data_IF_651390810579
#
_entry.id   IF_651390810579
#
_cell.length_a   1.000
_cell.length_b   1.000
_cell.length_c   1.000
_cell.angle_alpha   90.00
_cell.angle_beta   90.00
_cell.angle_gamma   90.00
#
_symmetry.space_group_name_H-M   'P 1'
#
loop_
_entity.id
_entity.type
_entity.pdbx_description
1 polymer ?
#
# COMPACT_ATOMS: atom_id res chain seq x y z
N UNK A 1 -12.31 7.30 4.16
CA UNK A 1 -12.34 5.71 2.69
C UNK A 1 -13.34 5.10 3.66
N UNK A 2 -13.54 3.76 2.64
CA UNK A 2 -14.05 2.53 3.20
C UNK A 2 -13.48 1.41 2.68
N UNK A 3 -13.96 0.69 3.67
CA UNK A 3 -13.65 -0.80 3.73
C UNK A 3 -14.43 -1.78 3.08
N UNK A 4 -13.81 -2.68 2.14
CA UNK A 4 -14.57 -3.94 1.57
C UNK A 4 -13.87 -4.89 1.95
N UNK A 5 -14.71 -5.91 2.19
CA UNK A 5 -14.17 -7.45 2.14
C UNK A 5 -14.81 -8.41 1.61
N UNK A 6 -13.75 -9.36 0.95
CA UNK A 6 -13.96 -10.45 0.18
C UNK A 6 -13.32 -11.87 0.84
N UNK A 7 -13.83 -12.84 1.02
CA UNK A 7 -13.48 -13.87 1.82
C UNK A 7 -12.93 -13.13 3.50
N UNK A 8 -11.76 -14.18 3.25
CA UNK A 8 -11.10 -13.01 4.81
C UNK A 8 -10.41 -11.84 4.76
N UNK A 9 -10.21 -11.32 3.20
CA UNK A 9 -9.05 -10.24 2.68
C UNK A 9 -10.14 -9.32 3.34
N UNK A 10 -9.40 -7.97 3.72
CA UNK A 10 -9.88 -6.13 3.50
C UNK A 10 -9.50 -5.75 3.25
N UNK A 11 -10.04 -4.87 2.56
CA UNK A 11 -8.93 -3.77 0.87
C UNK A 11 -9.91 -2.24 1.65
N UNK A 12 -9.01 -1.21 1.64
CA UNK A 12 -9.59 -0.26 1.78
C UNK A 12 -9.19 0.69 0.77
N UNK A 13 -10.67 2.15 0.20
CA UNK A 13 -10.57 2.78 -0.99
C UNK A 13 -10.80 3.78 -0.45
N UNK A 14 -10.00 4.66 -1.23
CA UNK A 14 -10.39 6.32 -0.90
C UNK A 14 -11.95 6.61 -1.71
N UNK A 15 -12.54 7.53 -1.20
CA UNK A 15 -13.96 7.87 -1.84
C UNK A 15 -13.62 8.63 -2.94
N UNK A 16 -12.55 9.91 -3.22
CA UNK A 16 -12.60 10.39 -4.38
C UNK A 16 -11.85 9.66 -5.04
N UNK A 17 -11.35 8.21 -5.24
CA UNK A 17 -11.04 7.70 -6.52
C UNK A 17 -12.32 7.09 -6.95
N UNK A 18 -12.86 6.39 -6.07
CA UNK A 18 -14.26 5.78 -6.40
C UNK A 18 -15.28 6.01 -7.28
N UNK A 19 -15.45 7.38 -7.85
CA UNK A 19 -15.99 7.98 -8.58
C UNK A 19 -15.49 7.88 -10.10
N UNK A 20 -14.32 7.17 -10.45
CA UNK A 20 -14.27 6.85 -11.84
C UNK A 20 -13.79 5.37 -12.30
N UNK A 21 -14.90 4.90 -13.00
CA UNK A 21 -14.63 3.43 -13.28
C UNK A 21 -13.74 2.92 -13.87
N UNK A 22 -13.25 3.72 -15.19
CA UNK A 22 -12.07 2.84 -15.08
C UNK A 22 -10.31 3.03 -14.68
N UNK A 23 -10.46 3.64 -12.96
CA UNK A 23 -9.63 3.31 -12.32
C UNK A 23 -9.91 2.27 -11.22
N UNK A 24 -8.70 1.82 -10.97
CA UNK A 24 -8.66 0.85 -9.96
C UNK A 24 -7.52 1.13 -8.65
N UNK A 25 -8.19 1.56 -7.39
CA UNK A 25 -6.90 1.82 -6.33
C UNK A 25 -7.20 1.09 -5.28
N UNK A 26 -6.23 0.93 -4.07
CA UNK A 26 -6.70 -0.04 -2.51
C UNK A 26 -5.38 0.68 -2.24
N UNK A 27 -5.89 0.42 -0.71
CA UNK A 27 -5.05 0.32 0.77
C UNK A 27 -4.85 -1.25 1.45
N UNK A 28 -4.57 -2.08 0.71
CA UNK A 28 -4.71 -3.16 1.80
C UNK A 28 -4.34 -3.29 3.57
N UNK A 29 -5.02 -4.13 3.65
CA UNK A 29 -4.81 -4.23 5.47
C UNK A 29 -3.88 -5.45 5.85
N UNK A 30 -3.61 -5.44 7.15
CA UNK A 30 -3.05 -6.73 7.70
C UNK A 30 -3.66 -8.04 7.59
N UNK A 31 -4.70 -8.13 7.15
CA UNK A 31 -6.16 -9.28 7.38
C UNK A 31 -6.29 -10.24 6.13
N UNK A 32 -6.44 -11.16 6.43
CA UNK A 32 -6.81 -12.12 5.73
C UNK A 32 -5.72 -12.96 5.13
N UNK A 33 -4.52 -12.97 5.27
CA UNK A 33 -3.35 -13.72 4.92
C UNK A 33 -3.22 -14.72 5.03
N UNK A 34 -1.38 -15.53 4.95
CA UNK A 34 -1.08 -16.90 5.39
C UNK A 34 -0.20 -16.67 6.39
N UNK A 35 0.80 -15.27 6.88
CA UNK A 35 2.01 -15.05 7.15
C UNK A 35 1.93 -15.06 8.39
N UNK A 36 2.83 -15.98 9.25
CA UNK A 36 3.35 -15.56 11.25
C UNK A 36 3.35 -14.95 11.32
N UNK A 37 3.50 -15.09 12.84
CA UNK A 37 3.74 -13.90 13.97
C UNK A 37 5.02 -13.68 13.46
N UNK A 38 5.91 -13.17 13.22
CA UNK A 38 5.87 -10.85 13.20
C UNK A 38 4.62 -10.51 12.18
N UNK A 39 4.93 -11.31 11.40
CA UNK A 39 4.25 -10.38 9.97
C UNK A 39 3.14 -10.73 9.48
N UNK A 40 1.82 -11.80 10.86
CA UNK A 40 0.81 -12.12 10.60
C UNK A 40 -0.17 -10.70 9.86
N UNK A 41 -1.02 -11.37 9.27
CA UNK A 41 -1.32 -12.17 8.23
C UNK A 41 -1.37 -12.23 6.72
N UNK A 42 -1.66 -10.88 6.12
CA UNK A 42 -1.29 -10.31 4.60
C UNK A 42 -0.26 -9.84 4.51
N UNK A 43 1.05 -9.78 4.95
CA UNK A 43 2.02 -9.30 4.67
C UNK A 43 2.41 -9.57 2.83
N UNK A 44 3.08 -8.53 2.24
CA UNK A 44 3.47 -8.09 0.46
C UNK A 44 4.78 -7.59 0.65
N UNK A 45 5.64 -7.63 1.78
CA UNK A 45 7.06 -7.09 1.61
C UNK A 45 8.19 -8.76 1.92
N UNK A 46 8.62 -9.03 0.49
CA UNK A 46 9.70 -9.60 1.08
C UNK A 46 11.30 -9.16 1.96
N UNK A 47 11.06 -8.39 2.09
CA UNK A 47 12.11 -7.56 2.41
C UNK A 47 12.32 -7.51 3.71
N UNK A 48 11.15 -7.44 4.70
CA UNK A 48 11.37 -8.00 5.89
C UNK A 48 12.01 -9.12 6.91
N UNK A 49 12.01 -10.17 6.17
CA UNK A 49 12.34 -11.60 7.08
C UNK A 49 11.03 -12.67 7.22
N UNK A 50 10.38 -12.70 6.36
CA UNK A 50 8.97 -13.53 6.17
C UNK A 50 9.21 -14.23 4.90
N UNK A 51 8.74 -15.77 5.54
CA UNK A 51 8.86 -16.56 4.08
C UNK A 51 8.41 -15.65 2.77
N UNK A 52 9.16 -16.72 1.97
CA UNK A 52 9.20 -15.79 0.59
C UNK A 52 7.77 -16.79 0.11
N UNK A 53 7.48 -17.72 0.44
CA UNK A 53 6.02 -18.45 0.01
C UNK A 53 4.78 -17.96 0.78
N UNK A 54 4.71 -17.80 1.77
CA UNK A 54 4.19 -16.90 2.40
C UNK A 54 3.15 -15.43 1.72
N UNK A 55 4.75 -14.68 1.58
CA UNK A 55 4.25 -13.36 0.91
C UNK A 55 3.97 -13.48 -0.71
N UNK A 56 4.47 -14.58 -1.44
CA UNK A 56 4.06 -14.93 -2.54
C UNK A 56 1.99 -15.28 -2.57
N UNK A 57 1.85 -15.88 -2.00
CA UNK A 57 0.38 -16.70 -1.44
C UNK A 57 -0.26 -14.61 -1.27
N UNK A 58 0.29 -14.38 -0.13
CA UNK A 58 -0.14 -13.09 0.03
C UNK A 58 -0.65 -12.02 -1.35
N UNK A 59 0.48 -11.84 -2.06
CA UNK A 59 0.25 -11.34 -3.01
C UNK A 59 -0.78 -12.12 -4.14
N UNK A 60 -0.84 -13.54 -4.13
CA UNK A 60 -1.98 -13.74 -5.19
C UNK A 60 -3.37 -14.23 -4.52
N UNK A 61 -3.38 -13.68 -3.56
CA UNK A 61 -4.50 -13.89 -2.86
C UNK A 61 -5.41 -12.02 -2.85
N UNK A 62 -4.15 -11.53 -3.42
CA UNK A 62 -5.15 -9.83 -3.08
C UNK A 62 -4.88 -9.68 -4.38
N UNK A 63 -4.43 -10.09 -5.81
CA UNK A 63 -4.21 -10.29 -6.77
C UNK A 63 -5.58 -10.42 -7.35
N UNK A 64 -6.35 -11.47 -7.09
CA UNK A 64 -7.30 -12.52 -6.79
C UNK A 64 -8.56 -11.80 -6.08
N UNK A 65 -8.22 -11.16 -5.04
CA UNK A 65 -9.57 -10.27 -4.72
C UNK A 65 -9.54 -8.83 -5.34
N UNK A 66 -8.42 -7.99 -5.89
CA UNK A 66 -8.96 -6.99 -7.12
C UNK A 66 -9.25 -7.57 -7.71
N UNK A 67 -9.33 -8.68 -8.24
CA UNK A 67 -9.73 -8.90 -9.46
C UNK A 67 -8.93 -8.91 -11.19
N UNK A 68 -7.59 -8.58 -10.50
CA UNK A 68 -6.31 -8.34 -11.65
C UNK A 68 -5.44 -9.41 -11.53
N UNK A 69 -4.34 -9.60 -12.81
CA UNK A 69 -3.28 -10.35 -12.81
C UNK A 69 -2.42 -10.01 -11.90
N UNK A 70 -1.47 -11.21 -11.18
CA UNK A 70 -0.46 -10.62 -10.04
C UNK A 70 0.69 -10.12 -10.92
N UNK A 71 0.96 -10.26 -12.37
CA UNK A 71 2.28 -9.64 -12.85
C UNK A 71 1.66 -8.03 -13.03
N UNK A 72 0.56 -7.54 -13.06
CA UNK A 72 0.26 -5.88 -12.28
C UNK A 72 1.23 -5.53 -11.36
N UNK A 73 1.41 -6.06 -10.09
CA UNK A 73 1.91 -5.65 -9.36
C UNK A 73 3.44 -4.87 -9.12
N UNK A 74 3.62 -3.94 -10.08
CA UNK A 74 5.14 -3.66 -10.13
C UNK A 74 4.99 -2.81 -8.46
N UNK A 75 6.54 -3.24 -7.74
CA UNK A 75 6.34 -2.48 -6.37
C UNK A 75 7.85 -1.66 -6.45
N UNK A 76 7.94 -0.54 -6.18
CA UNK A 76 8.41 0.18 -5.86
C UNK A 76 10.03 -0.17 -4.32
N UNK A 77 10.91 -0.68 -4.19
CA UNK A 77 11.38 -0.91 -3.21
C UNK A 77 11.34 0.19 -2.60
N UNK A 78 11.00 0.91 -1.24
CA UNK A 78 10.86 2.09 -0.75
C UNK A 78 12.28 2.55 -0.35
N UNK A 79 12.79 3.47 -0.37
CA UNK A 79 14.01 4.09 0.22
C UNK A 79 14.18 5.44 1.17
N UNK A 80 12.88 6.13 1.82
CA UNK A 80 12.18 7.35 1.69
C UNK A 80 12.96 8.52 1.29
N UNK A 81 13.39 8.24 -0.08
CA UNK A 81 13.51 9.67 -0.90
C UNK A 81 12.34 10.07 -2.05
N UNK A 82 12.80 11.22 -2.37
CA UNK A 82 11.62 12.07 -3.40
C UNK A 82 11.28 11.39 -4.95
N UNK A 83 11.88 10.30 -5.23
CA UNK A 83 12.45 9.97 -6.46
C UNK A 83 11.29 9.40 -7.29
N UNK A 84 10.92 9.55 -8.48
CA UNK A 84 9.53 9.52 -8.94
C UNK A 84 10.43 9.13 -10.51
N UNK A 85 9.66 8.15 -10.93
CA UNK A 85 9.85 6.82 -12.27
C UNK A 85 8.57 6.35 -12.78
N UNK A 86 8.40 7.15 -14.51
CA UNK A 86 7.62 6.49 -14.80
C UNK A 86 7.31 5.16 -15.21
N UNK A 87 6.46 4.35 -14.99
CA UNK A 87 6.52 3.07 -15.37
C UNK A 87 5.74 2.33 -16.59
N UNK A 88 6.65 2.16 -17.55
CA UNK A 88 6.16 1.79 -18.97
C UNK A 88 5.82 0.32 -19.08
N UNK A 89 5.35 -0.78 -19.70
CA UNK A 89 5.02 -2.13 -20.22
C UNK A 89 6.43 -2.78 -19.34
N UNK A 90 7.33 -2.15 -20.28
CA UNK A 90 9.02 -3.25 -20.21
C UNK A 90 9.14 -2.92 -18.50
N UNK A 91 8.37 -2.18 -17.66
CA UNK A 91 9.08 -2.16 -16.21
C UNK A 91 8.04 -2.40 -15.55
N UNK A 92 7.14 -3.51 -15.61
CA UNK A 92 5.97 -4.27 -15.03
C UNK A 92 6.91 -5.24 -14.11
N UNK A 93 6.88 -5.28 -12.66
CA UNK A 93 7.07 -6.16 -11.84
C UNK A 93 8.99 -5.72 -11.23
N UNK A 94 9.27 -4.53 -11.72
CA UNK A 94 10.76 -5.02 -11.36
C UNK A 94 11.05 -3.78 -9.84
N UNK A 95 12.57 -3.98 -9.43
CA UNK A 95 12.33 -3.11 -7.78
C UNK A 95 13.99 -2.58 -7.89
N UNK A 96 14.16 -1.47 -6.98
CA UNK A 96 15.62 -1.06 -6.87
C UNK A 96 15.99 -0.40 -5.48
N UNK A 97 17.09 0.27 -5.20
CA UNK A 97 17.65 0.73 -3.75
C UNK A 97 18.23 2.30 -3.91
N UNK A 98 18.39 2.56 -2.73
CA UNK A 98 18.42 2.77 -1.02
C UNK A 98 19.37 4.72 -0.70
N UNK A 99 18.90 5.40 0.78
CA UNK A 99 18.68 4.22 2.14
C UNK A 99 18.24 5.65 2.76
N UNK A 100 18.41 5.68 4.43
CA UNK A 100 17.75 6.31 5.36
C UNK A 100 17.70 7.20 6.33
N UNK A 101 17.62 8.67 6.79
CA UNK A 101 17.49 9.09 7.99
C UNK A 101 16.12 9.29 8.31
N UNK A 102 16.07 9.81 9.92
CA UNK A 102 14.91 10.64 10.41
C UNK A 102 14.18 11.19 11.44
N UNK A 103 12.84 12.04 11.71
CA UNK A 103 12.75 12.89 12.31
C UNK A 103 10.72 12.82 12.63
N UNK A 104 10.82 13.56 13.75
CA UNK A 104 9.02 13.75 14.02
C UNK A 104 8.34 14.81 12.93
N UNK A 105 7.51 14.39 12.44
CA UNK A 105 7.14 15.22 11.63
C UNK A 105 5.64 14.87 11.09
N UNK A 106 4.82 15.73 10.47
CA UNK A 106 3.34 15.54 10.21
C UNK A 106 3.33 15.05 9.08
N UNK A 107 3.22 13.53 8.49
CA UNK A 107 3.35 13.87 7.29
C UNK A 107 2.09 13.90 6.37
N UNK A 108 0.91 13.65 7.24
CA UNK A 108 -0.76 14.19 6.17
C UNK A 108 -0.72 15.72 5.96
N UNK A 109 -0.24 16.57 7.22
CA UNK A 109 -0.70 18.00 6.58
C UNK A 109 0.56 18.31 5.79
N UNK A 110 1.77 17.84 5.91
CA UNK A 110 3.02 17.94 5.04
C UNK A 110 2.79 17.94 3.46
N UNK A 111 2.16 16.41 3.28
CA UNK A 111 1.77 16.11 1.58
C UNK A 111 0.99 16.81 1.33
N UNK A 112 -0.40 17.00 2.40
CA UNK A 112 -1.21 17.79 2.22
C UNK A 112 -1.24 19.46 1.24
N UNK A 113 -0.36 19.94 2.39
CA UNK A 113 0.51 21.49 1.93
C UNK A 113 0.87 21.72 0.14
N UNK A 114 1.94 20.31 0.29
CA UNK A 114 2.48 20.06 -1.26
C UNK A 114 2.01 19.73 -2.20
N UNK A 115 0.63 19.07 -1.69
CA UNK A 115 -0.81 18.83 -2.98
C UNK A 115 -0.96 20.35 -3.51
N UNK A 116 -1.60 21.01 -2.54
CA UNK A 116 -2.33 22.12 -2.59
C UNK A 116 -1.05 23.06 -3.43
N UNK A 117 0.12 23.74 -2.88
CA UNK A 117 1.09 24.16 -3.73
C UNK A 117 1.16 23.89 -4.66
N UNK A 118 1.31 22.75 -4.86
CA UNK A 118 1.30 22.24 -6.84
C UNK A 118 0.16 22.25 -7.88
N UNK A 119 -1.09 23.21 -6.73
CA UNK A 119 -2.30 23.66 -7.60
C UNK A 119 -3.44 22.58 -7.54
N UNK A 120 -3.55 21.68 -6.66
CA UNK A 120 -4.68 20.06 -6.82
C UNK A 120 -5.90 20.83 -5.66
N UNK A 121 -6.80 21.05 -6.36
CA UNK A 121 -7.37 21.62 -5.80
C UNK A 121 -8.11 20.92 -4.19
N UNK A 122 -8.46 21.72 -3.05
CA UNK A 122 -8.61 20.96 -1.81
C UNK A 122 -9.52 19.98 -1.72
N UNK A 123 -10.91 19.71 -2.41
CA UNK A 123 -11.82 18.94 -2.99
C UNK A 123 -11.48 17.70 -3.65
N UNK A 124 -10.38 17.19 -4.06
CA UNK A 124 -9.32 16.49 -4.55
C UNK A 124 -8.33 16.28 -3.91
N UNK A 125 -8.48 16.24 -2.42
CA UNK A 125 -7.53 15.68 -1.91
C UNK A 125 -8.50 14.99 -0.27
N UNK A 126 -8.26 13.64 -0.19
CA UNK A 126 -9.12 13.16 0.92
C UNK A 126 -7.82 12.46 1.64
N UNK A 127 -8.14 12.97 3.03
CA UNK A 127 -6.96 12.22 3.92
C UNK A 127 -7.59 10.83 4.61
N UNK A 128 -6.62 9.86 5.02
CA UNK A 128 -7.14 8.24 5.16
C UNK A 128 -7.66 8.67 6.32
N UNK A 129 -7.44 9.46 7.47
CA UNK A 129 -8.16 9.30 8.71
C UNK A 129 -7.48 8.44 9.88
N UNK A 130 -7.19 7.18 8.82
CA UNK A 130 -6.34 5.96 10.00
C UNK A 130 -4.92 5.55 10.10
N UNK A 131 -4.89 6.02 11.69
CA UNK A 131 -3.29 6.05 12.15
C UNK A 131 -3.10 4.50 12.41
N UNK A 132 -1.78 3.78 11.59
CA UNK A 132 -1.83 2.84 11.91
C UNK A 132 -0.89 2.34 13.07
N UNK A 133 -0.69 2.86 13.53
CA UNK A 133 0.23 3.11 14.89
C UNK A 133 -0.92 2.55 16.46
N UNK A 134 -2.67 3.24 15.79
CA UNK A 134 -3.54 3.15 16.72
C UNK A 134 -4.22 1.71 15.90
N UNK A 135 -4.41 1.63 14.86
CA UNK A 135 -5.21 0.74 13.96
C UNK A 135 -4.36 -0.32 14.05
N UNK A 136 -3.20 -0.90 15.19
CA UNK A 136 -2.39 -2.03 14.60
C UNK A 136 -2.92 -3.35 14.57
N UNK A 137 -4.35 -3.69 14.52
CA UNK A 137 -5.26 -4.76 14.49
C UNK A 137 -5.57 -5.00 12.73
N UNK A 138 -5.97 -3.42 12.24
CA UNK A 138 -6.11 -3.44 10.76
C UNK A 138 -4.81 -3.20 10.01
N UNK A 139 -3.98 -2.48 10.74
CA UNK A 139 -2.34 -2.55 9.52
C UNK A 139 -1.12 -2.74 10.34
N UNK A 140 -0.23 -3.38 9.58
CA UNK A 140 1.49 -3.34 10.27
C UNK A 140 1.88 -2.12 10.67
N UNK A 141 2.63 -2.47 11.89
CA UNK A 141 3.11 -0.41 12.05
C UNK A 141 4.38 -0.63 12.83
N UNK A 142 5.04 -0.09 12.10
CA UNK A 142 7.01 -0.48 12.40
C UNK A 142 7.04 0.24 14.10
N UNK A 143 6.28 1.19 14.29
CA UNK A 143 6.36 1.87 15.29
C UNK A 143 6.30 1.15 16.18
N UNK A 144 4.76 0.19 15.98
CA UNK A 144 3.64 -0.17 17.03
C UNK A 144 5.11 -1.19 17.36
N UNK A 145 5.52 -2.20 16.45
CA UNK A 145 5.95 -3.27 16.26
C UNK A 145 7.54 -3.52 16.44
N UNK A 146 7.83 -2.32 16.88
CA UNK A 146 9.59 -2.37 17.21
C UNK A 146 10.10 -2.76 16.00
N UNK A 147 9.76 -2.29 14.88
CA UNK A 147 10.91 -2.85 13.44
C UNK A 147 10.08 -4.24 12.79
N UNK A 148 9.96 -5.23 13.85
CA UNK A 148 9.84 -6.69 13.27
C UNK A 148 8.26 -6.48 12.85
N UNK A 149 8.04 -6.38 11.51
CA UNK A 149 6.31 -6.41 10.95
C UNK A 149 6.48 -6.57 9.75
N UNK A 150 5.08 -7.16 8.81
CA UNK A 150 4.94 -6.81 7.71
C UNK A 150 4.66 -5.95 6.97
N UNK A 151 4.71 -5.41 5.74
CA UNK A 151 4.44 -4.42 4.94
C UNK A 151 2.92 -4.89 3.99
N UNK A 152 2.13 -3.99 4.27
CA UNK A 152 0.61 -3.47 3.48
C UNK A 152 1.34 -2.70 2.10
N UNK A 153 0.29 -3.46 0.89
CA UNK A 153 0.32 -2.39 -0.41
C UNK A 153 -0.37 -1.54 -0.56
N UNK A 154 -0.39 -0.30 -1.02
CA UNK A 154 -1.04 0.61 -1.58
C UNK A 154 -0.70 0.64 -2.99
N UNK A 155 -1.74 0.94 -4.02
CA UNK A 155 -1.63 0.53 -5.32
C UNK A 155 -2.85 1.46 -6.01
N UNK A 156 -2.48 1.92 -6.94
CA UNK A 156 -3.32 2.92 -8.10
C UNK A 156 -3.50 2.30 -9.96
N UNK A 157 -3.76 1.94 -10.52
CA UNK A 157 -4.17 1.55 -11.85
C UNK A 157 -4.72 2.48 -12.54
N UNK A 158 -4.80 2.62 -13.94
CA UNK A 158 -5.94 2.22 -14.76
C UNK A 158 -6.18 0.83 -15.15
N UNK A 159 -7.80 0.91 -15.71
CA UNK A 159 -8.08 -0.15 -16.34
C UNK A 159 -8.21 -0.45 -17.73
N UNK A 160 -7.66 -1.55 -18.35
CA UNK A 160 -7.61 -1.41 -19.49
C UNK A 160 -9.27 -1.69 -20.15
N UNK A 161 -10.11 -1.34 -20.64
CA UNK A 161 -11.49 -1.30 -21.60
C UNK A 161 -11.69 -2.75 -22.12
#
# INVERSE_FOLDING_TARGET
MLEKRVGAVSIWFFKTFLKYDNVLHFVSSRVGGVSKAPYAFLNLGFHVGDDPQNVLQNRKLLASTLGIPLDCFTTAKQIHDGNVKIITEQLKGCVYNALENSWYFNLWEANKAQLLQMGIPAQNIEMAGLCTYCNSDKFFSARHQRGKTGRFGVGIMLKDE
#
